data_IF_541732141893
#
_entry.id   IF_541732141893
#
_cell.length_a   1.000
_cell.length_b   1.000
_cell.length_c   1.000
_cell.angle_alpha   90.00
_cell.angle_beta   90.00
_cell.angle_gamma   90.00
#
_symmetry.space_group_name_H-M   'P 1'
#
loop_
_entity.id
_entity.type
_entity.pdbx_description
1 polymer ?
#
# COMPACT_ATOMS: atom_id res chain seq x y z
N UNK A 1 18.62 18.35 3.44
CA UNK A 1 19.26 17.27 2.38
C UNK A 1 18.52 17.92 0.88
N UNK A 2 18.49 19.36 0.89
CA UNK A 2 17.94 20.23 0.01
C UNK A 2 18.20 19.58 -1.62
N UNK A 3 19.24 19.11 -2.35
CA UNK A 3 19.42 18.56 -3.10
C UNK A 3 19.42 16.73 -3.57
N UNK A 4 18.66 16.47 -2.54
CA UNK A 4 18.79 14.84 -2.79
C UNK A 4 17.19 14.25 -2.93
N UNK A 5 17.28 13.41 -3.94
CA UNK A 5 15.52 13.29 -4.36
C UNK A 5 15.52 11.29 -3.70
N UNK A 6 14.22 10.99 -3.42
CA UNK A 6 13.79 9.90 -2.46
C UNK A 6 13.33 8.51 -3.21
N UNK A 7 13.02 7.98 -3.45
CA UNK A 7 11.71 7.00 -4.17
C UNK A 7 11.45 6.37 -2.90
N UNK A 8 9.89 6.76 -2.76
CA UNK A 8 9.33 5.91 -2.23
C UNK A 8 8.23 4.37 -2.88
N UNK A 9 8.62 3.22 -2.62
CA UNK A 9 7.78 2.46 -3.83
C UNK A 9 6.76 1.90 -2.86
N UNK A 10 5.40 1.70 -2.79
CA UNK A 10 4.03 1.57 -2.23
C UNK A 10 3.75 2.89 -1.02
N UNK A 11 2.41 3.08 -1.02
CA UNK A 11 1.48 3.42 -0.69
C UNK A 11 0.42 3.10 0.45
N UNK A 12 1.19 2.00 0.70
CA UNK A 12 0.22 1.57 1.97
C UNK A 12 1.04 2.15 3.17
N UNK A 13 0.32 1.52 4.27
CA UNK A 13 0.60 1.99 5.70
C UNK A 13 1.96 2.45 6.15
N UNK A 14 3.33 1.61 5.84
CA UNK A 14 4.23 2.01 5.34
C UNK A 14 4.93 3.35 4.83
N UNK A 15 4.79 3.13 3.46
CA UNK A 15 5.27 4.03 2.89
C UNK A 15 4.33 5.84 3.24
N UNK A 16 3.32 5.29 3.28
CA UNK A 16 2.56 6.59 4.17
C UNK A 16 3.45 7.21 5.62
N UNK A 17 3.64 6.04 6.28
CA UNK A 17 4.29 6.79 7.81
C UNK A 17 5.61 7.27 7.22
N UNK A 18 6.25 7.18 5.63
CA UNK A 18 7.65 7.55 5.41
C UNK A 18 7.47 8.95 5.21
N UNK A 19 6.40 9.09 4.46
CA UNK A 19 5.83 10.31 3.60
C UNK A 19 5.67 11.17 4.86
N UNK A 20 4.84 10.58 6.25
CA UNK A 20 4.61 11.30 6.94
C UNK A 20 5.99 11.99 7.85
N UNK A 21 6.67 10.95 8.03
CA UNK A 21 8.36 10.72 8.77
C UNK A 21 9.03 12.04 7.90
N UNK A 22 8.96 12.36 6.51
CA UNK A 22 9.84 13.43 5.82
C UNK A 22 8.72 15.01 6.52
N UNK A 23 7.32 14.67 6.49
CA UNK A 23 6.45 15.91 6.40
C UNK A 23 6.56 15.86 8.19
N UNK A 24 7.15 15.47 9.02
CA UNK A 24 7.19 15.74 10.59
C UNK A 24 8.49 16.78 10.75
N UNK A 25 9.87 16.55 9.92
CA UNK A 25 10.86 16.90 9.74
C UNK A 25 10.76 18.91 8.87
N UNK A 26 10.13 17.94 8.27
CA UNK A 26 9.80 19.42 6.91
C UNK A 26 9.05 20.73 8.27
N UNK A 27 8.07 20.19 9.13
CA UNK A 27 7.45 21.12 9.72
C UNK A 27 8.25 21.88 10.76
N UNK A 28 9.72 21.06 11.27
CA UNK A 28 10.59 22.00 12.12
C UNK A 28 11.12 22.58 11.40
N UNK A 29 11.24 23.03 10.31
CA UNK A 29 11.93 24.15 9.41
C UNK A 29 13.48 23.06 8.86
N UNK A 30 13.52 22.39 9.01
CA UNK A 30 14.80 21.47 8.49
C UNK A 30 14.49 21.32 6.98
N UNK A 31 15.28 21.41 5.84
CA UNK A 31 15.27 20.88 4.76
C UNK A 31 15.52 19.32 4.35
N UNK A 32 14.07 18.62 4.29
CA UNK A 32 14.35 17.60 3.05
C UNK A 32 14.55 17.35 1.99
N UNK A 33 14.66 16.31 1.19
CA UNK A 33 15.26 15.93 -0.22
C UNK A 33 13.74 15.76 -0.57
N UNK A 34 13.97 15.84 -2.10
CA UNK A 34 12.73 15.98 -2.89
C UNK A 34 12.31 14.27 -3.15
N UNK A 35 10.79 14.45 -2.27
CA UNK A 35 10.18 12.64 -2.41
C UNK A 35 8.99 12.18 -3.61
N UNK A 36 9.89 11.53 -4.46
CA UNK A 36 8.74 10.57 -5.37
C UNK A 36 8.16 9.23 -4.64
N UNK A 37 6.95 9.06 -4.56
CA UNK A 37 6.40 7.94 -4.14
C UNK A 37 5.95 7.51 -5.25
N UNK A 38 5.77 5.77 -5.85
CA UNK A 38 5.24 5.37 -6.59
C UNK A 38 3.86 4.16 -6.06
N UNK A 39 2.76 4.16 -6.64
CA UNK A 39 1.85 3.20 -6.09
C UNK A 39 0.94 3.17 -7.16
N UNK A 40 1.14 1.52 -7.10
CA UNK A 40 0.32 0.64 -8.31
C UNK A 40 -1.25 1.54 -8.36
N UNK A 41 -1.82 1.41 -7.34
CA UNK A 41 -3.05 0.85 -7.31
C UNK A 41 -3.52 2.86 -7.13
N UNK A 42 -5.15 2.77 -8.00
CA UNK A 42 -5.77 4.18 -8.07
C UNK A 42 -5.69 5.31 -6.72
N UNK A 43 -5.65 4.83 -5.71
CA UNK A 43 -5.60 5.21 -4.32
C UNK A 43 -4.53 4.70 -3.61
N UNK A 44 -4.06 5.06 -1.97
CA UNK A 44 -3.57 4.93 -1.01
C UNK A 44 -4.29 3.98 -0.08
N UNK A 45 -3.16 2.87 0.70
CA UNK A 45 -3.73 2.15 2.02
C UNK A 45 -3.64 0.76 1.63
N UNK A 46 -2.98 0.60 0.62
CA UNK A 46 -1.31 -0.79 0.58
C UNK A 46 -2.88 -1.86 0.31
N UNK A 47 -2.98 -2.76 1.60
CA UNK A 47 -3.99 -3.63 1.93
C UNK A 47 -5.31 -2.84 2.06
N UNK A 48 -5.53 -2.08 3.18
CA UNK A 48 -6.69 -1.76 2.97
C UNK A 48 -8.04 -1.08 1.96
N UNK A 49 -7.22 -0.88 1.00
CA UNK A 49 -7.62 -0.38 -0.15
C UNK A 49 -7.99 -1.51 -0.58
N UNK A 50 -9.59 -1.93 -0.18
CA UNK A 50 -10.59 -3.49 -0.82
C UNK A 50 -10.80 -3.17 -2.27
N UNK A 51 -10.64 -3.95 -3.07
CA UNK A 51 -10.85 -4.33 -4.57
C UNK A 51 -11.97 -5.83 -4.61
N UNK A 52 -12.54 -5.92 -5.60
CA UNK A 52 -13.36 -6.72 -5.64
C UNK A 52 -12.77 -8.10 -7.17
N UNK A 53 -11.22 -7.06 -7.44
CA UNK A 53 -10.72 -7.77 -8.28
C UNK A 53 -9.76 -8.98 -7.58
N UNK A 54 -9.82 -10.23 -8.42
CA UNK A 54 -8.39 -11.21 -7.75
C UNK A 54 -7.68 -11.64 -9.09
N UNK A 55 -6.37 -12.16 -8.46
CA UNK A 55 -5.41 -12.39 -9.91
C UNK A 55 -5.17 -11.19 -9.83
N UNK A 56 -5.11 -10.47 -10.95
CA UNK A 56 -5.08 -9.16 -11.78
C UNK A 56 -5.94 -8.33 -11.54
N UNK A 57 -5.40 -7.11 -11.86
CA UNK A 57 -6.06 -5.89 -11.45
C UNK A 57 -6.41 -5.21 -13.21
N UNK A 58 -7.24 -4.20 -13.43
CA UNK A 58 -6.88 -3.85 -14.46
C UNK A 58 -6.40 -3.33 -15.57
N UNK A 59 -5.22 -3.18 -15.15
CA UNK A 59 -3.80 -3.09 -15.79
C UNK A 59 -2.97 -4.23 -16.22
N UNK A 60 -3.68 -5.58 -15.64
CA UNK A 60 -2.91 -6.33 -15.68
C UNK A 60 -1.96 -6.79 -14.82
N UNK A 61 -1.70 -5.76 -13.41
CA UNK A 61 -0.70 -6.02 -12.41
C UNK A 61 -1.57 -7.52 -11.35
N UNK A 62 -0.76 -7.51 -10.30
CA UNK A 62 -1.49 -8.75 -9.77
C UNK A 62 -2.20 -8.26 -8.66
N UNK A 63 -3.47 -8.19 -8.51
CA UNK A 63 -4.27 -7.44 -7.35
C UNK A 63 -3.76 -7.85 -5.82
N UNK A 64 -3.29 -6.53 -5.60
CA UNK A 64 -2.73 -6.63 -3.99
C UNK A 64 -3.30 -6.50 -3.15
N UNK A 65 -4.56 -6.42 -2.94
CA UNK A 65 -5.15 -6.62 -1.44
C UNK A 65 -5.44 -8.10 -1.52
N UNK A 66 -5.38 -8.28 -0.73
CA UNK A 66 -5.85 -9.90 0.10
C UNK A 66 -6.91 -9.57 1.19
N UNK A 67 -7.83 -8.60 1.58
CA UNK A 67 -8.73 -8.01 2.08
C UNK A 67 -10.30 -8.39 1.09
N UNK A 68 -11.15 -8.86 2.32
CA UNK A 68 -12.42 -9.72 2.15
C UNK A 68 -13.35 -8.46 2.56
N UNK A 69 -14.78 -8.32 2.07
CA UNK A 69 -16.07 -8.28 3.08
C UNK A 69 -16.02 -8.16 4.18
N UNK A 70 -16.18 -7.62 4.99
CA UNK A 70 -16.93 -8.12 6.16
C UNK A 70 -15.32 -8.42 7.36
N UNK A 71 -14.66 -8.06 6.98
CA UNK A 71 -13.06 -7.99 7.13
C UNK A 71 -13.17 -6.87 8.45
N UNK A 72 -12.82 -7.10 9.74
CA UNK A 72 -12.76 -6.44 10.87
C UNK A 72 -10.74 -6.14 11.30
N UNK A 73 -10.70 -5.29 12.29
CA UNK A 73 -9.25 -5.23 12.77
C UNK A 73 -9.06 -6.88 13.50
N UNK A 74 -8.25 -7.17 13.42
CA UNK A 74 -7.43 -8.49 13.96
C UNK A 74 -6.89 -8.70 14.97
N UNK A 75 -6.68 -6.99 15.94
CA UNK A 75 -5.79 -6.97 16.96
C UNK A 75 -6.95 -5.77 17.89
N UNK A 76 -6.50 -5.30 19.01
CA UNK A 76 -7.17 -4.17 19.37
C UNK A 76 -6.52 -3.22 19.21
N UNK A 77 -7.35 -1.95 18.19
CA UNK A 77 -7.16 -0.61 17.58
C UNK A 77 -6.03 -0.06 18.79
N UNK A 78 -6.12 0.21 19.92
CA UNK A 78 -5.07 0.57 20.95
C UNK A 78 -3.55 -0.09 20.79
N UNK A 79 -3.04 -1.11 20.01
CA UNK A 79 -2.15 -1.75 19.97
C UNK A 79 -1.53 -1.00 18.29
N UNK A 80 -2.09 -0.29 17.86
CA UNK A 80 -1.83 0.52 16.34
C UNK A 80 -2.34 1.26 16.49
N UNK A 81 -2.75 2.14 17.03
CA UNK A 81 -2.40 3.79 16.99
C UNK A 81 -1.46 4.39 16.95
N UNK A 82 -1.41 5.39 16.23
CA UNK A 82 -0.76 6.31 16.16
C UNK A 82 -0.15 7.27 17.15
N UNK A 83 1.06 7.46 17.69
CA UNK A 83 1.68 8.46 18.67
C UNK A 83 1.22 9.77 18.30
N UNK A 84 0.82 10.22 17.09
CA UNK A 84 1.27 11.51 16.55
C UNK A 84 0.16 11.90 15.73
N UNK A 85 -0.97 10.97 15.95
CA UNK A 85 -2.30 10.77 15.20
C UNK A 85 -3.30 9.90 16.20
N UNK A 86 -4.23 10.37 17.12
CA UNK A 86 -4.90 9.79 18.29
C UNK A 86 -6.42 8.70 17.04
N UNK A 87 -7.15 7.91 17.85
CA UNK A 87 -8.20 7.98 17.50
C UNK A 87 -9.43 8.38 18.02
N UNK A 88 -8.74 9.47 18.82
CA UNK A 88 -10.10 10.55 19.39
C UNK A 88 -9.74 11.67 18.54
N UNK A 89 -8.68 12.10 18.25
CA UNK A 89 -8.75 13.34 17.71
C UNK A 89 -9.44 13.02 16.11
N UNK A 90 -9.21 11.40 15.43
CA UNK A 90 -9.61 11.70 14.29
C UNK A 90 -11.60 11.52 14.37
N UNK A 91 -12.17 10.59 15.24
CA UNK A 91 -13.53 10.22 15.16
C UNK A 91 -14.19 10.81 16.24
N UNK A 92 -13.36 12.09 16.79
CA UNK A 92 -14.23 13.20 17.82
C UNK A 92 -14.82 12.31 18.65
N UNK A 93 -15.26 11.07 18.67
CA UNK A 93 -16.03 10.30 19.35
C UNK A 93 -15.41 9.11 20.37
N UNK A 94 -15.99 8.27 21.45
CA UNK A 94 -15.30 6.84 21.32
C UNK A 94 -15.86 5.78 20.58
N UNK A 95 -14.88 4.76 19.83
CA UNK A 95 -15.25 3.44 19.30
C UNK A 95 -15.08 2.35 19.34
N UNK A 96 -15.31 1.11 19.34
CA UNK A 96 -14.65 0.20 20.11
C UNK A 96 -13.40 -0.19 19.36
N UNK A 97 -12.63 -1.36 20.31
CA UNK A 97 -11.14 -2.02 19.72
C UNK A 97 -11.28 -2.68 18.46
N UNK A 98 -12.17 -2.94 18.30
CA UNK A 98 -12.28 -4.04 16.65
C UNK A 98 -12.93 -2.87 16.06
N UNK A 99 -12.68 -1.72 15.34
CA UNK A 99 -13.28 -1.87 14.10
C UNK A 99 -13.53 -2.45 12.70
N UNK A 100 -14.51 -2.14 11.79
CA UNK A 100 -14.22 -2.47 10.57
C UNK A 100 -13.20 -2.26 9.67
N UNK A 101 -12.52 -3.28 8.38
CA UNK A 101 -11.53 -2.46 7.89
C UNK A 101 -11.83 -0.79 6.98
N UNK A 102 -12.85 -0.40 6.93
CA UNK A 102 -13.36 0.54 6.48
C UNK A 102 -13.02 1.98 7.06
N UNK A 103 -13.51 1.93 8.98
CA UNK A 103 -13.12 2.07 9.64
C UNK A 103 -11.75 2.39 10.07
N UNK A 104 -11.04 1.33 10.16
CA UNK A 104 -9.63 1.59 9.85
C UNK A 104 -8.84 2.40 8.80
N UNK A 105 -9.43 2.10 7.38
CA UNK A 105 -8.38 3.14 6.45
C UNK A 105 -8.91 4.21 6.43
N UNK A 106 -10.33 4.96 6.61
CA UNK A 106 -10.07 6.50 7.06
C UNK A 106 -9.43 6.54 8.42
N UNK A 107 -9.06 6.00 9.69
CA UNK A 107 -8.41 6.96 10.66
C UNK A 107 -6.77 6.96 9.49
N UNK A 108 -6.62 5.52 8.82
CA UNK A 108 -5.21 5.70 8.36
C UNK A 108 -5.08 6.87 7.04
N UNK A 109 -5.88 7.02 6.52
CA UNK A 109 -6.28 8.27 5.25
C UNK A 109 -6.27 9.50 6.19
N UNK A 110 -6.89 10.16 6.81
CA UNK A 110 -7.27 11.19 7.86
C UNK A 110 -5.51 11.90 8.08
N UNK A 111 -4.72 10.70 8.74
CA UNK A 111 -3.41 11.07 9.18
C UNK A 111 -2.78 11.99 8.06
N UNK A 112 -2.87 11.25 6.87
CA UNK A 112 -1.61 11.58 5.96
C UNK A 112 -2.61 12.67 4.74
N UNK A 113 -3.85 12.21 4.97
CA UNK A 113 -4.66 14.26 4.60
C UNK A 113 -4.09 15.90 5.23
N UNK A 114 -4.11 15.11 6.56
CA UNK A 114 -3.75 16.27 7.55
C UNK A 114 -2.34 16.44 7.14
N UNK A 115 -1.42 16.12 6.66
CA UNK A 115 0.16 15.98 6.32
C UNK A 115 0.18 16.47 4.55
N UNK A 116 -0.96 16.61 3.97
CA UNK A 116 -1.02 17.02 3.01
C UNK A 116 0.51 16.36 1.65
N UNK A 117 0.50 15.13 1.82
CA UNK A 117 1.78 14.51 0.65
C UNK A 117 0.76 13.76 -0.05
N UNK A 118 -0.22 14.27 -0.82
CA UNK A 118 -0.92 12.99 -1.64
C UNK A 118 -0.04 13.87 -2.86
N UNK A 119 0.09 15.14 -3.16
CA UNK A 119 0.61 15.05 -4.39
C UNK A 119 2.43 14.77 -4.79
N UNK A 120 2.73 14.11 -3.29
CA UNK A 120 4.43 13.28 -3.59
C UNK A 120 4.07 11.94 -4.33
N UNK A 121 2.78 11.35 -3.90
CA UNK A 121 2.33 9.99 -5.19
C UNK A 121 1.97 10.47 -5.92
N UNK A 122 2.51 9.14 -6.94
CA UNK A 122 2.16 9.01 -8.77
C UNK A 122 1.23 7.61 -8.23
N UNK A 123 0.38 7.68 -8.59
CA UNK A 123 -0.79 6.43 -8.41
C UNK A 123 -0.98 6.03 -9.78
N UNK A 124 -1.56 4.69 -10.03
CA UNK A 124 -1.63 4.07 -11.22
C UNK A 124 0.00 3.62 -11.76
N UNK A 125 0.83 3.89 -10.81
CA UNK A 125 2.12 3.41 -11.51
C UNK A 125 3.21 2.57 -10.76
N UNK A 126 3.33 1.45 -11.87
CA UNK A 126 4.42 0.50 -11.15
C UNK A 126 5.40 0.60 -11.21
N UNK A 127 6.43 0.40 -9.89
CA UNK A 127 7.43 0.14 -10.18
C UNK A 127 7.82 -0.98 -10.79
N UNK A 128 9.15 -1.47 -12.06
CA UNK A 128 9.17 -2.11 -12.54
C UNK A 128 10.97 -2.73 -12.36
N UNK A 129 11.46 -2.13 -12.06
CA UNK A 129 12.86 -2.40 -11.85
C UNK A 129 13.93 -1.00 -11.12
N UNK A 130 14.71 -1.49 -10.57
CA UNK A 130 15.16 -0.51 -9.51
C UNK A 130 16.97 -1.21 -9.46
N UNK A 131 17.68 -0.03 -10.12
CA UNK A 131 19.25 -0.82 -9.96
C UNK A 131 19.72 0.58 -9.20
N UNK A 132 21.44 0.00 -9.43
CA UNK A 132 22.09 0.88 -8.22
C UNK A 132 23.37 0.41 -9.52
N UNK A 133 23.61 2.00 -9.42
CA UNK A 133 25.36 2.26 -10.20
C UNK A 133 26.45 2.93 -9.45
N UNK A 134 27.08 1.94 -9.34
CA UNK A 134 28.56 1.92 -8.48
C UNK A 134 29.22 3.03 -8.67
N UNK A 135 29.14 3.79 -9.78
CA UNK A 135 29.95 4.76 -10.41
C UNK A 135 29.35 6.23 -9.84
N UNK A 136 28.09 6.41 -10.32
CA UNK A 136 27.33 7.48 -9.82
C UNK A 136 26.83 7.53 -8.36
N UNK A 137 26.36 6.36 -7.55
CA UNK A 137 26.00 6.01 -6.35
C UNK A 137 24.83 6.77 -6.52
N UNK A 138 24.07 6.32 -7.56
CA UNK A 138 22.31 6.36 -7.88
C UNK A 138 21.81 5.14 -8.12
N UNK A 139 20.25 5.26 -7.84
CA UNK A 139 19.62 4.32 -7.80
C UNK A 139 18.87 4.76 -9.24
N UNK A 140 18.37 3.86 -10.35
CA UNK A 140 17.46 4.34 -11.39
C UNK A 140 16.13 3.36 -11.37
N UNK A 141 15.54 3.99 -10.62
CA UNK A 141 13.92 3.29 -10.66
C UNK A 141 13.20 3.64 -11.92
N UNK A 142 12.90 2.50 -12.68
CA UNK A 142 12.60 2.43 -14.04
C UNK A 142 10.65 1.95 -13.32
N UNK A 143 10.02 2.99 -13.86
CA UNK A 143 8.02 2.73 -13.58
C UNK A 143 7.51 3.17 -14.82
N UNK A 144 6.17 2.35 -14.88
CA UNK A 144 5.48 2.31 -15.84
C UNK A 144 3.79 3.09 -15.17
N UNK A 145 3.49 4.08 -15.76
CA UNK A 145 2.66 4.50 -15.80
C UNK A 145 1.60 4.13 -16.40
N UNK A 146 0.35 3.19 -15.36
CA UNK A 146 -0.47 2.19 -16.03
C UNK A 146 -1.32 2.74 -16.74
N UNK A 147 -1.75 4.00 -16.37
CA UNK A 147 -2.67 5.02 -17.66
C UNK A 147 -2.95 5.50 -18.70
N UNK A 148 -1.42 5.73 -19.10
CA UNK A 148 -1.16 6.46 -20.36
C UNK A 148 -0.24 5.12 -20.69
N UNK A 149 0.01 4.26 -20.08
CA UNK A 149 0.81 2.87 -20.58
C UNK A 149 2.50 3.27 -21.46
N UNK A 150 2.96 4.69 -20.31
CA UNK A 150 4.42 4.79 -20.68
C UNK A 150 5.24 4.42 -19.44
N UNK A 151 6.70 3.67 -20.05
CA UNK A 151 7.76 3.55 -18.90
C UNK A 151 8.47 4.68 -18.90
N UNK A 152 9.07 5.11 -18.04
CA UNK A 152 10.45 5.62 -17.80
C UNK A 152 11.14 5.35 -16.29
N UNK A 153 12.29 6.57 -16.64
CA UNK A 153 13.17 5.66 -15.48
C UNK A 153 13.35 7.69 -15.08
N UNK A 154 13.94 7.61 -13.77
CA UNK A 154 14.24 8.52 -13.27
C UNK A 154 15.53 8.25 -11.84
N UNK A 155 16.87 9.02 -11.62
CA UNK A 155 17.53 8.59 -10.52
C UNK A 155 16.86 8.96 -9.38
N UNK A 156 17.70 8.38 -8.37
CA UNK A 156 16.89 8.96 -6.98
C UNK A 156 18.74 8.10 -6.21
N UNK A 157 18.67 9.40 -5.09
CA UNK A 157 19.83 8.84 -4.15
C UNK A 157 19.79 7.87 -3.05
N UNK A 158 18.34 7.72 -2.91
CA UNK A 158 17.41 6.73 -1.95
C UNK A 158 16.25 5.94 -2.49
N UNK A 159 16.58 4.97 -2.11
CA UNK A 159 15.15 4.41 -2.21
C UNK A 159 14.59 3.34 -0.94
N UNK A 160 13.12 3.78 -0.40
CA UNK A 160 12.94 2.85 0.43
C UNK A 160 11.64 2.22 0.02
N UNK A 161 11.61 0.89 0.01
CA UNK A 161 10.54 -0.20 -0.68
C UNK A 161 9.49 -0.42 0.41
N UNK A 162 8.56 -0.05 0.30
CA UNK A 162 7.18 -0.48 1.05
C UNK A 162 6.09 -0.67 0.48
N UNK A 163 6.68 -2.30 -0.40
CA UNK A 163 5.63 -2.81 -1.26
C UNK A 163 4.84 -3.85 -0.72
N UNK A 164 4.94 -4.15 0.38
CA UNK A 164 4.58 -5.22 1.29
C UNK A 164 4.97 -6.67 0.98
N UNK A 165 4.33 -7.88 1.77
CA UNK A 165 4.82 -8.96 1.68
C UNK A 165 3.44 -9.98 2.04
N UNK A 166 1.89 -9.86 1.89
CA UNK A 166 1.24 -10.14 1.87
C UNK A 166 0.33 -10.42 0.74
N UNK A 167 1.28 -10.09 -0.51
CA UNK A 167 0.19 -9.69 -1.38
C UNK A 167 0.75 -10.99 -2.79
N UNK A 168 1.54 -11.63 -2.97
CA UNK A 168 2.41 -12.74 -3.54
C UNK A 168 1.85 -13.99 -2.73
N UNK A 169 1.10 -14.52 -3.09
CA UNK A 169 0.55 -16.00 -2.36
C UNK A 169 1.64 -17.27 -2.68
N UNK A 170 1.93 -17.98 -1.73
CA UNK A 170 2.10 -19.28 -1.47
C UNK A 170 1.36 -20.68 -1.62
N UNK A 171 1.07 -20.84 -2.83
CA UNK A 171 0.10 -21.87 -3.26
C UNK A 171 1.07 -23.11 -3.56
N UNK A 172 1.05 -24.20 -2.29
CA UNK A 172 1.49 -25.47 -2.74
C UNK A 172 0.36 -26.33 -3.33
N UNK A 173 1.00 -27.25 -4.69
CA UNK A 173 -0.07 -28.11 -5.29
C UNK A 173 0.10 -29.38 -4.28
N UNK A 174 -1.15 -30.12 -4.41
CA UNK A 174 -1.69 -31.30 -3.81
C UNK A 174 -2.26 -32.74 -4.71
N UNK A 175 -1.79 -33.44 -4.48
CA UNK A 175 -2.53 -34.83 -5.30
C UNK A 175 -3.93 -34.36 -5.70
N UNK A 176 -4.91 -35.06 -7.00
CA UNK A 176 -5.95 -34.71 -6.73
C UNK A 176 -6.33 -33.36 -7.10
N UNK A 177 -5.58 -32.11 -6.88
CA UNK A 177 -6.37 -30.96 -7.12
C UNK A 177 -7.21 -30.75 -8.52
N UNK A 178 -6.24 -31.32 -9.80
CA UNK A 178 -6.80 -31.37 -11.29
C UNK A 178 -8.09 -31.76 -11.45
N UNK A 179 -8.48 -33.00 -10.36
CA UNK A 179 -9.86 -33.66 -10.69
C UNK A 179 -10.98 -33.23 -9.27
N UNK A 180 -10.73 -32.30 -8.73
CA UNK A 180 -11.69 -31.93 -7.86
C UNK A 180 -12.58 -30.92 -8.47
N UNK A 181 -13.73 -31.48 -7.79
CA UNK A 181 -15.02 -30.58 -8.49
C UNK A 181 -15.32 -29.90 -7.64
N UNK A 182 -14.78 -28.66 -7.22
CA UNK A 182 -15.16 -27.47 -6.11
C UNK A 182 -14.39 -26.83 -6.39
N UNK A 183 -14.36 -25.47 -6.04
CA UNK A 183 -13.63 -24.38 -6.11
C UNK A 183 -12.34 -24.41 -5.29
N UNK A 184 -11.36 -23.92 -5.80
CA UNK A 184 -10.00 -23.94 -4.75
C UNK A 184 -9.57 -22.55 -5.39
N UNK A 185 -8.81 -21.78 -4.12
CA UNK A 185 -8.48 -20.88 -4.34
C UNK A 185 -7.53 -20.39 -2.89
N UNK A 186 -6.97 -19.43 -3.33
CA UNK A 186 -5.90 -19.34 -2.13
C UNK A 186 -6.41 -18.35 -1.17
N UNK A 187 -6.26 -17.96 0.02
CA UNK A 187 -7.17 -16.70 0.68
C UNK A 187 -6.73 -15.11 0.10
N UNK A 188 -5.79 -14.77 -0.78
CA UNK A 188 -5.69 -13.97 -1.15
C UNK A 188 -6.43 -13.48 -2.36
N UNK A 189 -7.21 -14.70 -3.03
CA UNK A 189 -8.88 -14.08 -3.81
C UNK A 189 -9.54 -14.23 -2.79
N UNK A 190 -9.87 -14.87 -1.72
CA UNK A 190 -10.96 -14.19 -1.26
C UNK A 190 -11.56 -13.55 -1.28
N UNK A 191 -13.23 -13.09 -1.25
CA UNK A 191 -13.58 -11.75 -1.33
C UNK A 191 -14.68 -12.01 -0.51
N UNK A 192 -15.93 -12.74 -0.57
CA UNK A 192 -17.43 -12.94 -0.04
C UNK A 192 -17.74 -14.04 0.72
N UNK A 193 -18.00 -14.15 2.23
CA UNK A 193 -18.12 -14.96 2.43
C UNK A 193 -19.73 -15.79 2.11
N UNK A 194 -20.58 -15.35 1.79
CA UNK A 194 -21.76 -15.68 0.81
C UNK A 194 -21.79 -16.49 -0.62
N UNK A 195 -20.54 -16.40 -0.74
CA UNK A 195 -20.40 -17.47 -1.75
C UNK A 195 -20.00 -18.94 -1.59
N UNK A 196 -20.44 -19.04 -0.51
CA UNK A 196 -20.28 -20.49 -0.17
C UNK A 196 -20.72 -20.46 1.12
N UNK A 197 -22.32 -19.71 0.98
CA UNK A 197 -23.59 -20.42 1.77
C UNK A 197 -24.18 -21.37 1.27
N UNK A 198 -24.49 -22.33 2.20
CA UNK A 198 -25.12 -23.51 1.67
C UNK A 198 -24.40 -24.80 1.57
N UNK A 199 -22.93 -24.60 1.11
CA UNK A 199 -21.80 -25.59 0.50
C UNK A 199 -21.55 -26.16 2.07
#
# INVERSE_FOLDING_TARGET
>A
MKNKKVAIIGAGPSGLAQLRAFKSVEETGVDVPEIVCFEKQDNWGGLWNYSWRTGLDEYGEIAHSSMYRYLWSNGPKECLEFADYYFEEHFNHPIASFPPREVLFDYIQGRVEKANVRDQIRFNTAVRNVEYDDKSKLFTVTASNLTDDEIYSEEFDYVVVASGHFSTPNVPNYEGFSHFNGRILHALDFRDALEFEGQ
#
